data_IF_550168198484
#
_entry.id   IF_550168198484
#
_cell.length_a   1.000
_cell.length_b   1.000
_cell.length_c   1.000
_cell.angle_alpha   90.00
_cell.angle_beta   90.00
_cell.angle_gamma   90.00
#
_symmetry.space_group_name_H-M   'P 1'
#
loop_
_entity.id
_entity.type
_entity.pdbx_description
1 polymer ?
#
# COMPACT_ATOMS: atom_id res chain seq x y z
N UNK A 1 51.14 -40.07 -34.71
CA UNK A 1 50.19 -40.14 -33.12
C UNK A 1 50.64 -38.50 -33.19
N UNK A 2 49.47 -38.11 -33.44
CA UNK A 2 49.36 -36.29 -32.86
C UNK A 2 47.89 -36.14 -32.21
N UNK A 3 48.00 -36.02 -30.79
CA UNK A 3 46.38 -35.70 -30.64
C UNK A 3 45.93 -34.49 -30.40
N UNK A 4 44.63 -33.91 -31.22
CA UNK A 4 44.47 -32.75 -31.29
C UNK A 4 44.05 -32.21 -30.01
N UNK A 5 44.56 -30.84 -29.86
CA UNK A 5 44.72 -30.07 -28.58
C UNK A 5 42.76 -29.90 -28.13
N UNK A 6 42.48 -30.06 -26.69
CA UNK A 6 41.39 -29.39 -26.54
C UNK A 6 41.50 -28.18 -26.30
N UNK A 7 40.31 -27.38 -27.31
CA UNK A 7 40.11 -26.18 -26.49
C UNK A 7 39.27 -26.48 -25.56
N UNK A 8 39.74 -25.71 -24.53
CA UNK A 8 38.99 -25.68 -22.98
C UNK A 8 38.15 -24.69 -23.34
N UNK A 9 37.19 -25.26 -23.39
CA UNK A 9 35.70 -23.98 -23.02
C UNK A 9 35.29 -23.89 -21.36
N UNK A 10 36.67 -22.55 -21.07
CA UNK A 10 36.62 -22.32 -20.03
C UNK A 10 34.69 -21.28 -19.85
N UNK A 11 34.11 -22.78 -19.23
CA UNK A 11 32.62 -22.22 -18.74
C UNK A 11 33.10 -21.40 -17.41
N UNK A 12 33.27 -20.23 -17.34
CA UNK A 12 32.78 -19.19 -15.84
C UNK A 12 31.41 -20.01 -14.83
N UNK A 13 31.88 -21.23 -14.67
CA UNK A 13 30.75 -21.93 -13.84
C UNK A 13 30.90 -21.46 -12.23
N UNK A 14 30.85 -20.27 -11.78
CA UNK A 14 31.41 -19.65 -10.55
C UNK A 14 30.55 -18.25 -10.24
N UNK A 15 29.28 -17.94 -10.67
CA UNK A 15 28.41 -16.76 -9.83
C UNK A 15 27.38 -17.69 -9.72
N UNK A 16 27.60 -17.84 -8.03
CA UNK A 16 26.90 -18.44 -6.76
C UNK A 16 25.09 -17.60 -7.14
N UNK A 17 24.23 -18.46 -7.46
CA UNK A 17 23.37 -17.70 -7.36
C UNK A 17 22.54 -16.81 -8.14
N UNK A 18 22.69 -16.34 -9.63
CA UNK A 18 22.34 -15.32 -10.04
C UNK A 18 20.32 -15.72 -10.31
N UNK A 19 19.91 -14.24 -9.54
CA UNK A 19 18.11 -14.22 -9.69
C UNK A 19 17.88 -15.45 -11.30
N UNK A 20 16.68 -15.80 -10.97
CA UNK A 20 16.22 -16.83 -12.17
C UNK A 20 14.71 -15.65 -12.04
N UNK A 21 14.43 -15.12 -13.51
CA UNK A 21 13.69 -14.55 -13.53
C UNK A 21 12.07 -15.66 -14.03
N UNK A 22 11.38 -15.47 -13.39
CA UNK A 22 10.26 -16.49 -13.65
C UNK A 22 10.50 -17.53 -11.85
N UNK A 23 11.46 -17.31 -11.09
CA UNK A 23 11.15 -17.98 -9.97
C UNK A 23 10.07 -17.47 -8.93
N UNK A 24 9.85 -18.12 -8.28
CA UNK A 24 7.86 -17.85 -7.60
C UNK A 24 8.34 -18.17 -6.18
N UNK A 25 7.54 -17.54 -5.12
CA UNK A 25 7.30 -17.91 -3.94
C UNK A 25 6.00 -18.18 -3.09
N UNK A 26 5.34 -18.87 -2.23
CA UNK A 26 3.53 -18.92 -2.15
C UNK A 26 3.62 -17.60 -1.11
N UNK A 27 2.66 -17.48 -1.11
CA UNK A 27 2.05 -16.47 0.00
C UNK A 27 2.64 -17.20 1.44
N UNK A 28 3.00 -15.43 2.56
CA UNK A 28 3.29 -15.65 3.53
C UNK A 28 5.18 -16.03 3.85
N UNK A 29 5.42 -16.79 3.00
CA UNK A 29 7.05 -16.97 2.53
C UNK A 29 7.80 -15.43 1.77
N UNK A 30 8.71 -15.15 3.04
CA UNK A 30 9.77 -14.02 2.55
C UNK A 30 10.63 -14.87 1.41
N UNK A 31 11.05 -14.06 0.74
CA UNK A 31 11.99 -15.11 -0.42
C UNK A 31 13.38 -14.92 0.15
N UNK A 32 14.15 -16.17 0.07
CA UNK A 32 15.68 -15.51 0.86
C UNK A 32 16.10 -14.77 0.13
N UNK A 33 17.05 -14.18 1.06
CA UNK A 33 17.80 -12.73 0.49
C UNK A 33 18.53 -12.86 -0.85
N UNK A 34 19.72 -14.20 -0.66
CA UNK A 34 20.65 -14.69 -1.42
C UNK A 34 19.85 -14.77 -2.82
N UNK A 35 18.87 -15.32 -3.23
CA UNK A 35 18.03 -15.53 -4.17
C UNK A 35 17.90 -14.39 -5.44
N UNK A 36 17.46 -12.92 -4.25
CA UNK A 36 17.29 -12.14 -5.43
C UNK A 36 18.58 -11.02 -5.47
N UNK A 37 19.98 -11.08 -5.27
CA UNK A 37 21.15 -10.67 -5.14
C UNK A 37 21.40 -10.72 -6.49
N UNK A 38 21.48 -9.49 -7.19
CA UNK A 38 22.37 -9.36 -8.38
C UNK A 38 23.22 -7.79 -8.22
N UNK A 39 24.03 -7.99 -9.59
CA UNK A 39 24.79 -7.01 -9.60
C UNK A 39 24.28 -5.71 -10.38
N UNK A 40 23.68 -4.46 -10.13
CA UNK A 40 23.52 -3.36 -10.76
C UNK A 40 24.42 -2.75 -12.06
N UNK A 41 23.75 -3.02 -13.48
CA UNK A 41 24.52 -3.44 -14.55
C UNK A 41 25.41 -2.08 -14.85
N UNK A 42 24.66 -0.69 -14.21
CA UNK A 42 25.73 0.25 -14.30
C UNK A 42 27.05 0.67 -13.16
N UNK A 43 26.33 0.50 -11.81
CA UNK A 43 27.54 0.94 -11.13
C UNK A 43 28.54 -0.49 -10.87
N UNK A 44 28.03 -1.70 -11.07
CA UNK A 44 28.86 -2.67 -10.59
C UNK A 44 28.67 -3.44 -8.92
N UNK A 45 27.65 -2.45 -8.41
CA UNK A 45 26.96 -2.70 -6.64
C UNK A 45 26.34 -4.07 -6.98
N UNK A 46 26.72 -4.66 -5.45
CA UNK A 46 25.56 -5.93 -5.30
C UNK A 46 24.83 -5.42 -4.65
N UNK A 47 23.14 -6.19 -5.14
CA UNK A 47 22.04 -5.48 -4.05
C UNK A 47 20.89 -6.27 -4.70
N UNK A 48 19.69 -5.84 -4.64
CA UNK A 48 18.51 -6.26 -5.07
C UNK A 48 17.48 -5.26 -5.87
N UNK A 49 16.51 -5.62 -6.36
CA UNK A 49 15.85 -4.67 -7.35
C UNK A 49 14.39 -5.32 -6.86
N UNK A 50 13.46 -3.96 -6.77
CA UNK A 50 12.41 -4.43 -6.22
C UNK A 50 11.33 -3.91 -7.34
N UNK A 51 10.53 -4.47 -8.25
CA UNK A 51 9.88 -3.63 -8.83
C UNK A 51 7.77 -3.39 -8.14
N UNK A 52 7.53 -1.96 -8.12
CA UNK A 52 6.12 -1.68 -7.58
C UNK A 52 5.52 -1.03 -8.73
N UNK A 53 3.98 -1.72 -8.40
CA UNK A 53 2.50 -1.23 -9.18
C UNK A 53 2.15 -0.63 -8.20
N UNK A 54 2.12 -0.71 -6.85
CA UNK A 54 0.71 0.09 -5.89
C UNK A 54 1.00 0.52 -5.04
N UNK A 55 1.08 -0.32 -3.83
CA UNK A 55 1.16 0.09 -2.75
C UNK A 55 2.78 1.17 -2.32
N UNK A 56 3.51 0.07 -2.59
CA UNK A 56 5.11 0.57 -2.77
C UNK A 56 5.45 1.82 -3.42
N UNK A 57 4.47 1.95 -4.82
CA UNK A 57 4.57 3.21 -5.54
C UNK A 57 4.40 4.33 -4.72
N UNK A 58 3.43 4.05 -3.46
CA UNK A 58 2.98 5.38 -3.31
C UNK A 58 3.73 5.40 -1.82
N UNK A 59 4.45 4.39 -1.16
CA UNK A 59 5.32 4.75 -0.17
C UNK A 59 6.22 3.79 -0.37
N UNK A 60 7.22 4.68 -0.73
CA UNK A 60 8.55 3.61 -1.04
C UNK A 60 9.22 2.77 0.01
N UNK A 61 10.05 1.67 0.19
CA UNK A 61 10.92 1.30 1.13
C UNK A 61 11.92 1.96 1.96
N UNK A 62 12.68 2.03 3.04
CA UNK A 62 13.49 2.42 3.39
C UNK A 62 14.77 1.39 2.64
N UNK A 63 15.76 2.39 2.65
CA UNK A 63 17.29 1.40 2.86
C UNK A 63 17.45 1.20 1.13
N UNK A 64 16.47 1.79 0.00
CA UNK A 64 16.63 2.37 -1.21
C UNK A 64 17.38 3.53 -1.31
N UNK A 65 18.93 3.24 -2.45
CA UNK A 65 19.44 4.21 -2.55
C UNK A 65 18.95 4.94 -4.12
N UNK A 66 18.59 4.26 -4.92
CA UNK A 66 18.03 4.53 -5.91
C UNK A 66 16.85 4.32 -6.69
N UNK A 67 15.80 5.02 -7.53
CA UNK A 67 15.13 4.44 -8.12
C UNK A 67 14.56 4.83 -9.61
N UNK A 68 14.25 3.69 -10.14
CA UNK A 68 14.00 4.00 -11.81
C UNK A 68 12.63 4.06 -12.00
N UNK A 69 12.36 4.79 -13.01
CA UNK A 69 11.12 4.88 -14.14
C UNK A 69 11.41 3.68 -14.58
N UNK A 70 9.97 2.61 -14.55
CA UNK A 70 10.15 1.02 -15.28
C UNK A 70 8.92 0.88 -15.85
N UNK A 71 9.27 -0.20 -16.89
CA UNK A 71 8.02 -1.36 -17.13
C UNK A 71 8.26 -2.86 -16.74
N UNK A 72 7.78 -3.58 -17.18
CA UNK A 72 7.90 -4.94 -17.36
C UNK A 72 6.39 -5.40 -18.16
N UNK A 73 6.52 -6.61 -19.03
CA UNK A 73 5.96 -7.29 -20.22
C UNK A 73 5.33 -8.20 -19.83
N UNK A 74 4.12 -8.71 -20.20
CA UNK A 74 2.89 -9.64 -20.04
C UNK A 74 2.41 -9.61 -18.72
N UNK A 75 2.03 -8.49 -18.17
CA UNK A 75 1.09 -8.07 -16.76
C UNK A 75 0.46 -7.05 -17.03
N UNK A 76 -0.91 -7.25 -16.22
CA UNK A 76 -1.31 -6.02 -15.99
C UNK A 76 -1.81 -5.68 -14.27
N UNK A 77 -1.93 -4.64 -13.91
CA UNK A 77 -2.86 -4.47 -12.84
C UNK A 77 -4.10 -4.17 -12.87
N UNK A 78 -4.83 -4.97 -11.78
CA UNK A 78 -5.94 -4.66 -11.54
C UNK A 78 -6.43 -4.75 -9.93
N UNK A 79 -7.36 -3.74 -9.98
CA UNK A 79 -8.44 -3.72 -8.06
C UNK A 79 -8.91 -5.31 -8.48
N UNK A 80 -8.15 -6.91 -7.90
CA UNK A 80 -8.74 -7.71 -8.10
C UNK A 80 -8.66 -8.34 -6.95
N UNK A 81 -8.22 -7.72 -5.88
CA UNK A 81 -7.96 -8.53 -4.47
C UNK A 81 -8.93 -7.68 -3.14
N UNK A 82 -9.80 -8.27 -2.87
CA UNK A 82 -10.52 -7.68 -1.23
C UNK A 82 -9.06 -7.60 -0.47
N UNK A 83 -9.39 -6.33 0.20
CA UNK A 83 -8.57 -5.68 1.43
C UNK A 83 -9.04 -5.55 2.18
N UNK A 84 -9.32 -6.24 3.63
CA UNK A 84 -9.97 -6.38 4.54
C UNK A 84 -9.26 -5.54 6.10
N UNK A 85 -7.96 -5.14 5.84
CA UNK A 85 -7.40 -4.55 6.68
C UNK A 85 -6.41 -3.06 6.49
N UNK A 86 -6.01 -3.07 5.02
CA UNK A 86 -5.68 -1.70 4.84
C UNK A 86 -5.78 -0.96 3.91
N UNK A 87 -7.25 -1.22 3.61
CA UNK A 87 -7.81 -0.34 2.71
C UNK A 87 -9.31 -0.25 2.77
N UNK A 88 -9.81 -1.35 3.86
CA UNK A 88 -11.46 -1.90 4.24
C UNK A 88 -11.48 -2.55 5.46
N UNK A 89 -12.43 -3.34 5.96
CA UNK A 89 -12.65 -3.89 7.24
C UNK A 89 -13.30 -5.37 6.85
N UNK A 90 -13.01 -6.06 7.78
CA UNK A 90 -13.72 -7.53 7.37
C UNK A 90 -15.40 -7.24 6.99
N UNK A 91 -15.94 -6.43 7.68
CA UNK A 91 -17.12 -6.23 7.46
C UNK A 91 -17.48 -5.44 6.18
N UNK A 92 -16.80 -4.67 5.98
CA UNK A 92 -17.00 -4.21 4.72
C UNK A 92 -15.31 -4.05 3.66
N UNK A 93 -14.82 -4.93 3.03
CA UNK A 93 -13.48 -5.27 2.67
C UNK A 93 -13.56 -3.83 1.56
N UNK A 94 -12.24 -3.29 1.18
CA UNK A 94 -12.05 -2.46 0.11
C UNK A 94 -11.36 -3.24 -0.85
N UNK A 95 -10.62 -2.48 -1.82
CA UNK A 95 -10.11 -2.86 -2.56
C UNK A 95 -8.40 -2.99 -3.16
N UNK A 96 -7.58 -3.75 -3.02
CA UNK A 96 -6.30 -3.29 -3.81
C UNK A 96 -5.92 -3.97 -5.01
N UNK A 97 -4.90 -3.35 -5.27
CA UNK A 97 -4.02 -4.00 -7.13
C UNK A 97 -3.34 -5.08 -6.87
N UNK A 98 -3.92 -6.00 -7.68
CA UNK A 98 -3.16 -7.58 -7.91
C UNK A 98 -2.44 -7.27 -9.36
N UNK A 99 -1.37 -7.95 -9.99
CA UNK A 99 -0.53 -7.79 -10.71
C UNK A 99 -0.63 -9.43 -11.01
N UNK A 100 -1.42 -9.36 -12.60
CA UNK A 100 -1.84 -10.63 -13.01
C UNK A 100 -0.78 -10.95 -14.76
N UNK A 101 -0.80 -12.22 -14.76
CA UNK A 101 -0.34 -12.01 -16.23
C UNK A 101 -1.57 -11.57 -17.06
N UNK A 102 -0.45 -11.13 -18.46
CA UNK A 102 -1.60 -10.93 -20.12
C UNK A 102 -0.60 -10.42 -20.63
N UNK A 103 -0.48 -11.53 -21.59
CA UNK A 103 0.22 -11.20 -23.01
C UNK A 103 -0.09 -10.02 -23.61
N UNK A 104 1.13 -9.91 -23.94
CA UNK A 104 1.31 -8.57 -24.41
C UNK A 104 1.15 -7.06 -24.21
N UNK A 105 0.82 -6.86 -22.30
CA UNK A 105 0.94 -5.84 -22.34
C UNK A 105 2.35 -5.67 -21.66
N UNK A 106 2.05 -4.35 -21.84
CA UNK A 106 3.34 -3.57 -20.78
C UNK A 106 2.73 -2.46 -19.93
N UNK A 107 3.12 -3.04 -18.51
CA UNK A 107 3.12 -2.05 -17.21
C UNK A 107 3.54 -1.12 -16.47
N UNK A 108 4.02 0.16 -16.66
CA UNK A 108 4.48 0.97 -16.06
C UNK A 108 4.45 0.81 -14.87
N UNK A 109 5.68 1.17 -14.16
CA UNK A 109 6.03 0.89 -12.56
C UNK A 109 7.10 1.49 -12.55
N UNK A 110 7.85 1.32 -11.08
CA UNK A 110 9.31 2.01 -10.76
C UNK A 110 9.76 0.54 -9.97
N UNK A 111 11.41 0.86 -10.40
CA UNK A 111 12.00 -0.37 -9.33
C UNK A 111 12.85 0.50 -8.63
N UNK A 112 13.05 -0.14 -7.44
CA UNK A 112 14.05 0.45 -6.37
C UNK A 112 14.89 -0.48 -6.39
N UNK A 113 16.18 0.49 -5.91
CA UNK A 113 17.32 -0.66 -6.06
C UNK A 113 17.93 -0.68 -4.62
N UNK A 114 18.37 -1.52 -3.63
CA UNK A 114 19.18 -1.62 -2.50
C UNK A 114 20.52 -1.98 -2.69
N UNK A 115 21.69 -1.66 -2.20
CA UNK A 115 23.03 -2.37 -1.83
C UNK A 115 22.55 -3.62 -1.57
N UNK A 116 23.81 -3.95 -1.03
CA UNK A 116 23.81 -5.14 -0.08
C UNK A 116 23.41 -5.15 0.96
N UNK A 117 24.46 -3.98 1.78
CA UNK A 117 24.17 -3.36 3.16
C UNK A 117 23.09 -3.25 3.59
N UNK A 118 21.63 -2.82 2.64
CA UNK A 118 20.83 -2.25 2.94
C UNK A 118 19.46 -2.96 2.38
N UNK A 119 20.03 -4.52 2.00
CA UNK A 119 18.80 -4.88 0.88
C UNK A 119 18.11 -5.75 1.39
N UNK A 120 18.59 -6.18 2.59
CA UNK A 120 17.92 -6.58 4.09
C UNK A 120 17.03 -6.32 4.56
N UNK A 121 17.03 -4.96 4.69
CA UNK A 121 16.48 -3.92 5.17
C UNK A 121 14.80 -3.75 4.34
N UNK A 122 15.23 -3.44 3.38
CA UNK A 122 14.37 -3.01 2.06
C UNK A 122 13.21 -4.11 2.03
N UNK A 123 14.23 -5.55 1.88
CA UNK A 123 13.33 -6.74 1.81
C UNK A 123 12.09 -6.88 2.73
N UNK A 124 12.59 -7.14 4.18
CA UNK A 124 11.73 -7.17 5.22
C UNK A 124 10.64 -5.92 5.17
N UNK A 125 11.08 -4.33 4.62
CA UNK A 125 10.02 -3.52 5.20
C UNK A 125 9.00 -3.51 4.02
N UNK A 126 9.66 -4.22 2.39
CA UNK A 126 8.31 -4.68 1.62
C UNK A 126 7.52 -5.55 1.67
N UNK A 127 7.85 -6.62 2.39
CA UNK A 127 7.31 -8.13 2.78
C UNK A 127 6.74 -7.33 3.82
N UNK A 128 6.91 -6.92 4.92
CA UNK A 128 6.02 -6.53 5.88
C UNK A 128 4.92 -5.90 5.42
N UNK A 129 4.68 -4.96 4.58
CA UNK A 129 3.62 -3.59 3.90
C UNK A 129 3.02 -4.44 3.04
N UNK A 130 3.40 -5.82 2.24
CA UNK A 130 2.78 -6.22 0.92
C UNK A 130 2.00 -7.90 1.99
N UNK A 131 2.64 -7.82 3.14
CA UNK A 131 2.18 -9.04 3.77
C UNK A 131 1.30 -8.78 5.50
N UNK A 132 0.54 -8.34 5.26
CA UNK A 132 -0.31 -8.32 6.67
C UNK A 132 -0.57 -9.94 6.89
N UNK A 133 -0.37 -9.37 8.38
CA UNK A 133 -0.27 -10.61 9.06
C UNK A 133 -1.77 -12.08 9.21
N UNK A 134 -2.99 -10.76 8.90
CA UNK A 134 -4.54 -11.52 8.62
C UNK A 134 -4.31 -11.94 7.13
N UNK A 135 -3.90 -11.16 6.43
CA UNK A 135 -3.96 -11.80 4.74
C UNK A 135 -2.51 -12.44 4.41
N UNK A 136 -1.70 -13.03 4.73
CA UNK A 136 -0.40 -13.23 4.20
C UNK A 136 -0.68 -14.18 2.63
N UNK A 137 -1.71 -14.65 2.55
CA UNK A 137 -2.22 -15.40 1.16
C UNK A 137 -2.30 -14.77 0.25
N UNK A 138 -3.08 -13.22 0.26
CA UNK A 138 -3.07 -12.17 -0.85
C UNK A 138 -1.66 -12.20 -2.25
N UNK A 139 -0.90 -12.18 -2.17
CA UNK A 139 -0.08 -12.14 -2.99
C UNK A 139 1.13 -13.41 -3.00
N UNK A 140 1.61 -13.92 -4.28
CA UNK A 140 2.82 -14.99 -4.61
C UNK A 140 4.20 -13.60 -5.20
N UNK A 141 5.17 -14.21 -4.33
CA UNK A 141 6.41 -13.43 -5.21
C UNK A 141 6.87 -13.86 -6.56
N UNK A 142 7.50 -13.20 -7.29
CA UNK A 142 7.81 -13.88 -8.38
C UNK A 142 9.21 -12.82 -8.84
N UNK A 143 10.06 -13.19 -9.26
CA UNK A 143 11.29 -12.60 -9.99
C UNK A 143 10.87 -11.98 -11.47
N UNK A 144 10.43 -11.11 -11.33
CA UNK A 144 10.28 -10.39 -12.73
C UNK A 144 11.71 -10.16 -13.78
N UNK A 145 11.27 -10.23 -15.14
CA UNK A 145 12.38 -8.85 -15.78
C UNK A 145 11.99 -7.39 -16.23
N UNK A 146 12.75 -6.56 -15.05
CA UNK A 146 12.08 -5.23 -15.24
C UNK A 146 12.95 -3.93 -16.18
N UNK A 147 12.66 -3.34 -17.10
CA UNK A 147 13.48 -2.14 -17.52
C UNK A 147 13.49 -1.14 -17.07
N UNK A 148 14.62 -0.55 -16.58
CA UNK A 148 15.63 0.89 -16.10
C UNK A 148 15.82 1.46 -17.43
N UNK A 149 16.21 2.85 -16.88
CA UNK A 149 17.28 3.70 -17.96
C UNK A 149 16.28 3.51 -19.77
N UNK A 150 17.45 3.09 -20.48
CA UNK A 150 17.55 3.27 -21.89
C UNK A 150 17.10 1.49 -21.93
N UNK A 151 15.90 1.02 -21.30
CA UNK A 151 16.01 -0.55 -21.94
C UNK A 151 16.88 -1.37 -21.22
N UNK A 152 17.54 -0.77 -19.98
CA UNK A 152 18.45 -1.96 -19.16
C UNK A 152 17.98 -3.12 -18.78
N UNK A 153 17.94 -4.34 -18.93
CA UNK A 153 16.73 -5.25 -18.01
C UNK A 153 18.00 -5.76 -16.72
N UNK A 154 17.04 -5.81 -15.83
CA UNK A 154 17.19 -6.27 -14.25
C UNK A 154 16.09 -7.43 -14.01
N UNK A 155 16.50 -8.02 -13.06
CA UNK A 155 15.85 -8.81 -12.21
C UNK A 155 15.34 -8.46 -11.16
N UNK A 156 14.38 -8.01 -10.82
CA UNK A 156 13.38 -7.56 -9.90
C UNK A 156 12.26 -8.59 -9.15
N UNK A 157 12.38 -8.26 -7.69
CA UNK A 157 11.51 -8.84 -6.75
C UNK A 157 9.93 -7.93 -7.09
N UNK A 158 8.84 -9.21 -7.37
CA UNK A 158 7.23 -8.12 -7.32
C UNK A 158 6.18 -9.05 -7.22
N UNK A 159 4.94 -8.79 -6.66
CA UNK A 159 4.38 -9.54 -5.78
C UNK A 159 3.06 -9.95 -6.79
N UNK A 160 2.88 -11.06 -6.96
CA UNK A 160 1.68 -11.62 -8.05
C UNK A 160 0.41 -11.91 -7.22
N UNK A 161 -0.96 -11.39 -7.80
CA UNK A 161 -2.36 -11.45 -6.92
C UNK A 161 -2.36 -12.71 -6.87
N UNK A 162 -2.66 -13.60 -5.68
CA UNK A 162 -2.63 -15.28 -5.44
C UNK A 162 -4.13 -15.65 -6.25
N UNK A 163 -4.24 -15.84 -7.19
CA UNK A 163 -5.50 -16.53 -7.68
C UNK A 163 -6.58 -17.39 -6.55
N UNK A 164 -5.35 -18.66 -5.62
CA UNK A 164 -6.08 -19.40 -4.61
C UNK A 164 -5.93 -18.59 -3.27
N UNK A 165 -6.20 -17.60 -3.12
CA UNK A 165 -6.29 -16.52 -2.18
C UNK A 165 -8.01 -16.32 -2.22
N UNK A 166 -8.57 -17.27 -0.46
CA UNK A 166 -9.75 -16.57 0.03
C UNK A 166 -10.16 -14.77 -0.35
N UNK A 167 -9.20 -13.95 -0.77
CA UNK A 167 -9.17 -12.51 -0.94
C UNK A 167 -9.28 -12.31 -2.59
N UNK A 168 -9.10 -13.20 -3.36
CA UNK A 168 -8.92 -13.00 -4.86
C UNK A 168 -10.31 -12.82 -5.71
N UNK A 169 -10.18 -11.76 -6.19
CA UNK A 169 -12.11 -11.32 -6.50
C UNK A 169 -12.16 -11.46 -8.24
N UNK A 170 -10.74 -11.16 -8.85
CA UNK A 170 -10.42 -11.29 -9.81
C UNK A 170 -11.00 -10.07 -10.85
N UNK A 171 -11.76 -10.62 -11.79
CA UNK A 171 -12.49 -9.33 -12.63
C UNK A 171 -14.17 -9.74 -12.35
N UNK A 172 -14.52 -9.98 -11.81
CA UNK A 172 -16.00 -10.72 -10.88
C UNK A 172 -16.73 -8.94 -10.88
N UNK A 173 -15.88 -7.54 -10.50
CA UNK A 173 -16.55 -6.46 -10.58
C UNK A 173 -16.14 -5.74 -11.63
N UNK A 174 -16.80 -4.55 -12.36
CA UNK A 174 -16.57 -3.86 -13.29
C UNK A 174 -16.12 -2.46 -12.76
N UNK A 175 -15.71 -1.86 -13.60
CA UNK A 175 -14.71 -0.23 -13.21
C UNK A 175 -15.82 0.45 -12.68
N UNK A 176 -16.90 0.57 -12.62
CA UNK A 176 -18.03 1.19 -11.67
C UNK A 176 -18.30 1.02 -10.39
N UNK A 177 -18.16 -0.87 -10.57
CA UNK A 177 -18.52 -1.32 -9.31
C UNK A 177 -17.09 -1.03 -7.93
N UNK A 178 -16.00 -1.29 -8.72
CA UNK A 178 -14.66 -0.70 -8.34
C UNK A 178 -14.58 0.37 -7.94
N UNK A 179 -15.10 1.87 -8.11
CA UNK A 179 -14.99 3.18 -8.14
C UNK A 179 -15.45 3.03 -6.89
N UNK A 180 -17.11 2.76 -6.83
CA UNK A 180 -18.10 2.82 -6.14
C UNK A 180 -17.45 2.31 -4.32
N UNK A 181 -17.14 0.83 -4.51
CA UNK A 181 -15.82 0.50 -3.39
C UNK A 181 -14.96 1.52 -2.86
N UNK A 182 -13.97 1.53 -3.88
CA UNK A 182 -12.72 2.64 -3.88
C UNK A 182 -13.41 3.93 -2.80
N UNK A 183 -14.04 4.36 -3.74
CA UNK A 183 -15.10 6.07 -2.94
C UNK A 183 -15.23 5.45 -1.64
N UNK A 184 -15.99 4.24 -0.84
CA UNK A 184 -16.55 4.25 0.42
C UNK A 184 -15.58 3.53 1.41
N UNK A 185 -14.15 3.13 0.84
CA UNK A 185 -13.57 1.96 1.67
C UNK A 185 -12.62 2.38 2.17
N UNK A 186 -12.28 2.24 3.77
CA UNK A 186 -11.20 2.41 4.60
C UNK A 186 -10.72 1.55 5.53
N UNK A 187 -9.30 1.29 5.54
CA UNK A 187 -8.41 0.55 6.64
C UNK A 187 -7.36 1.12 7.59
N UNK A 188 -6.79 0.61 8.25
CA UNK A 188 -5.79 0.51 8.63
C UNK A 188 -4.53 0.95 7.99
N UNK A 189 -3.75 1.94 8.35
CA UNK A 189 -2.66 2.30 7.82
C UNK A 189 -1.58 1.67 7.86
N UNK A 190 -0.78 1.33 6.29
CA UNK A 190 -0.13 -0.15 5.62
C UNK A 190 1.01 -0.32 6.28
N UNK A 191 1.92 1.15 7.13
CA UNK A 191 3.28 0.68 7.74
C UNK A 191 3.24 1.72 9.05
N UNK A 192 4.42 1.67 9.93
CA UNK A 192 4.84 3.14 10.99
C UNK A 192 4.96 3.77 10.08
N UNK A 193 5.83 4.01 8.96
CA UNK A 193 6.35 5.49 8.20
C UNK A 193 5.22 6.17 7.62
N UNK A 194 4.06 5.14 6.99
CA UNK A 194 2.63 6.18 7.13
C UNK A 194 2.20 6.88 8.49
N UNK A 195 2.32 6.13 9.35
CA UNK A 195 1.95 6.80 11.00
C UNK A 195 2.74 7.49 11.53
N UNK A 196 4.46 7.87 11.11
CA UNK A 196 5.55 8.58 11.50
C UNK A 196 4.88 10.20 10.56
N UNK A 197 4.88 10.28 9.69
CA UNK A 197 4.56 11.05 8.71
C UNK A 197 2.90 12.24 8.88
N UNK A 198 1.89 11.35 9.53
CA UNK A 198 0.73 11.53 9.88
C UNK A 198 0.58 12.16 11.07
N UNK A 199 -0.41 13.85 11.82
CA UNK A 199 -0.39 14.03 12.61
C UNK A 199 -1.25 12.63 13.70
N UNK A 200 -0.69 12.54 14.66
CA UNK A 200 -1.33 11.32 15.45
C UNK A 200 -2.87 11.58 15.88
N UNK A 201 -3.31 10.43 15.36
CA UNK A 201 -5.44 10.03 15.72
C UNK A 201 -5.79 10.41 14.24
N UNK A 202 -5.30 10.60 13.00
CA UNK A 202 -5.61 10.15 11.79
C UNK A 202 -5.04 8.87 10.96
N UNK A 203 -5.98 7.99 11.94
CA UNK A 203 -5.27 6.55 11.65
C UNK A 203 -6.26 5.61 10.98
N UNK A 204 -6.21 6.10 9.28
CA UNK A 204 -6.18 4.99 8.40
C UNK A 204 -6.17 5.30 6.75
N UNK A 205 -6.11 4.61 6.25
CA UNK A 205 -5.91 4.64 4.58
C UNK A 205 -7.22 4.47 3.72
N UNK A 206 -7.92 5.76 2.66
CA UNK A 206 -9.13 5.58 2.12
C UNK A 206 -8.65 4.58 0.59
N UNK A 207 -9.55 3.84 0.19
CA UNK A 207 -9.59 3.40 -1.02
C UNK A 207 -8.83 4.28 -2.03
N UNK A 208 -9.67 5.39 -1.98
CA UNK A 208 -9.43 6.75 -2.80
C UNK A 208 -7.97 7.19 -2.86
N UNK A 209 -7.70 7.18 -1.39
CA UNK A 209 -6.48 7.62 -0.95
C UNK A 209 -5.16 6.90 -1.74
N UNK A 210 -5.35 5.63 -1.50
CA UNK A 210 -4.34 4.49 -2.36
C UNK A 210 -4.45 4.56 -3.74
N UNK A 211 -5.61 5.00 -4.62
CA UNK A 211 -5.85 4.52 -5.78
C UNK A 211 -4.91 6.14 -6.31
N UNK A 212 -5.27 7.00 -6.15
CA UNK A 212 -4.51 8.28 -6.62
C UNK A 212 -3.14 8.54 -6.20
N UNK A 213 -2.84 8.66 -4.84
CA UNK A 213 -1.31 8.61 -4.50
C UNK A 213 -0.39 7.22 -5.35
N UNK A 214 -1.02 6.39 -5.95
CA UNK A 214 -0.37 5.50 -6.40
C UNK A 214 -0.14 6.06 -7.78
N UNK A 215 -1.54 6.21 -8.40
CA UNK A 215 -1.39 7.16 -9.70
C UNK A 215 -0.13 8.43 -9.93
N UNK A 216 -0.14 9.54 -9.13
CA UNK A 216 0.21 10.60 -8.85
C UNK A 216 1.91 10.22 -8.43
N UNK A 217 2.51 9.11 -7.88
CA UNK A 217 3.57 9.06 -7.80
C UNK A 217 4.14 8.04 -9.02
N UNK A 218 3.68 7.45 -9.86
CA UNK A 218 3.81 6.78 -11.49
C UNK A 218 3.94 7.88 -12.16
N UNK A 219 3.37 8.96 -12.59
CA UNK A 219 3.20 10.13 -12.84
C UNK A 219 4.40 11.13 -12.21
N UNK A 220 4.39 11.50 -11.16
CA UNK A 220 6.00 12.08 -10.60
C UNK A 220 7.43 11.45 -11.32
N UNK A 221 6.75 10.03 -11.71
CA UNK A 221 8.20 8.99 -11.89
C UNK A 221 8.46 9.14 -13.60
N UNK A 222 7.92 9.91 -13.90
CA UNK A 222 7.39 9.72 -15.48
C UNK A 222 6.60 8.82 -16.86
N UNK A 223 5.75 7.71 -15.85
CA UNK A 223 5.10 6.77 -15.70
C UNK A 223 3.37 6.70 -15.68
N UNK A 224 2.87 7.65 -16.44
CA UNK A 224 1.51 7.91 -15.98
C UNK A 224 0.29 6.20 -16.52
N UNK A 225 -0.52 6.14 -15.33
CA UNK A 225 -1.04 4.60 -15.68
C UNK A 225 -2.21 5.36 -16.47
N UNK A 226 -2.90 5.19 -16.90
CA UNK A 226 -4.44 5.64 -18.10
C UNK A 226 -5.59 5.02 -16.83
N UNK A 227 -5.41 3.27 -16.55
CA UNK A 227 -6.13 2.30 -15.74
C UNK A 227 -6.23 3.37 -14.52
N UNK A 228 -5.21 4.15 -13.69
CA UNK A 228 -5.23 4.13 -12.12
C UNK A 228 -5.83 5.48 -12.42
N UNK A 229 -5.60 6.58 -13.47
CA UNK A 229 -6.11 7.68 -13.47
C UNK A 229 -7.87 7.74 -13.62
N UNK A 230 -8.17 6.93 -14.68
CA UNK A 230 -9.32 6.92 -15.25
C UNK A 230 -10.68 6.00 -13.58
N UNK A 231 -9.31 5.03 -13.58
CA UNK A 231 -10.38 4.56 -11.73
C UNK A 231 -10.46 5.83 -10.72
N UNK A 232 -9.31 6.53 -10.45
CA UNK A 232 -9.33 7.69 -9.59
C UNK A 232 -10.16 8.85 -10.05
N UNK A 233 -10.11 8.98 -10.91
CA UNK A 233 -11.67 9.96 -11.56
C UNK A 233 -13.02 9.15 -11.23
N UNK A 234 -13.08 7.65 -11.39
CA UNK A 234 -14.63 7.16 -11.46
C UNK A 234 -14.89 7.52 -10.20
N UNK A 235 -13.52 6.86 -9.14
CA UNK A 235 -13.78 6.84 -8.15
C UNK A 235 -14.16 8.24 -7.02
N UNK A 236 -13.83 9.63 -7.58
CA UNK A 236 -14.05 10.54 -7.23
C UNK A 236 -15.61 11.08 -8.01
N UNK A 237 -15.77 11.01 -8.47
CA UNK A 237 -17.23 10.83 -9.23
C UNK A 237 -18.55 10.06 -8.70
N UNK A 238 -17.94 9.11 -7.89
CA UNK A 238 -18.74 8.23 -7.15
C UNK A 238 -18.61 9.05 -5.52
N UNK A 239 -18.00 9.95 -4.93
CA UNK A 239 -17.84 10.05 -3.66
C UNK A 239 -18.80 11.63 -3.67
N UNK A 240 -18.50 12.35 -4.98
CA UNK A 240 -19.58 13.44 -5.39
C UNK A 240 -20.61 12.92 -5.41
N UNK A 241 -21.29 11.52 -6.02
CA UNK A 241 -22.31 11.36 -6.18
C UNK A 241 -22.51 10.95 -4.64
N UNK A 242 -22.16 10.53 -3.77
CA UNK A 242 -22.34 10.53 -2.72
C UNK A 242 -22.83 11.77 -1.66
N UNK A 243 -22.06 13.01 -1.46
CA UNK A 243 -22.18 14.08 -1.38
C UNK A 243 -23.91 14.62 -1.39
N UNK A 244 -23.72 14.25 -3.44
CA UNK A 244 -24.62 14.87 -3.68
C UNK A 244 -26.60 14.01 -3.32
N UNK A 245 -26.55 12.71 -3.28
CA UNK A 245 -27.16 11.79 -2.69
C UNK A 245 -28.45 11.95 -2.48
N UNK A 246 -28.54 13.25 -1.18
CA UNK A 246 -29.30 13.77 0.04
C UNK A 246 -29.66 12.45 0.98
N UNK A 247 -29.10 11.33 1.07
CA UNK A 247 -28.56 10.86 1.81
C UNK A 247 -27.84 10.88 2.96
N UNK A 248 -28.26 11.18 4.30
CA UNK A 248 -27.49 11.84 5.59
C UNK A 248 -26.35 10.89 5.64
N UNK A 249 -26.69 9.74 5.56
CA UNK A 249 -25.02 8.38 6.47
C UNK A 249 -24.46 8.84 5.11
N UNK A 250 -24.72 8.48 4.05
CA UNK A 250 -23.98 8.47 2.61
C UNK A 250 -22.97 9.74 2.62
N UNK A 251 -23.98 10.87 2.59
CA UNK A 251 -22.95 12.09 2.77
C UNK A 251 -22.42 12.58 4.19
N UNK A 252 -22.53 11.86 5.29
CA UNK A 252 -21.77 12.37 6.98
C UNK A 252 -20.11 11.13 6.22
N UNK A 253 -20.65 9.51 5.62
CA UNK A 253 -19.88 8.84 5.83
C UNK A 253 -18.38 9.17 4.40
N UNK A 254 -18.84 10.33 3.21
CA UNK A 254 -18.29 10.76 2.34
C UNK A 254 -17.05 11.98 3.29
N UNK A 255 -17.58 12.53 3.88
CA UNK A 255 -16.82 13.74 4.80
C UNK A 255 -15.75 12.80 6.04
N UNK A 256 -16.56 12.30 6.28
CA UNK A 256 -15.44 11.27 7.07
C UNK A 256 -14.50 10.59 6.69
N UNK A 257 -14.33 10.37 5.75
CA UNK A 257 -13.35 9.93 4.28
C UNK A 257 -12.39 11.10 4.07
N UNK A 258 -13.12 11.89 3.33
CA UNK A 258 -12.05 13.35 3.14
C UNK A 258 -11.51 13.89 4.37
N UNK A 259 -11.45 13.64 5.83
CA UNK A 259 -10.92 14.07 6.65
C UNK A 259 -10.02 13.04 6.81
N UNK A 260 -9.97 11.52 6.76
CA UNK A 260 -9.21 10.95 6.70
C UNK A 260 -8.32 11.05 5.66
N UNK A 261 -8.09 11.76 4.32
CA UNK A 261 -7.49 11.92 3.59
C UNK A 261 -6.67 13.78 3.43
N UNK A 262 -6.96 14.58 4.62
CA UNK A 262 -6.41 15.78 4.93
C UNK A 262 -5.07 15.35 5.19
N UNK A 263 -4.24 16.57 4.75
CA UNK A 263 -2.79 16.26 4.96
C UNK A 263 -2.07 15.63 3.98
N UNK A 264 -2.88 15.07 2.92
CA UNK A 264 -2.67 14.64 1.91
C UNK A 264 -2.39 14.98 0.92
N UNK A 265 -2.26 15.12 -0.68
CA UNK A 265 -1.54 15.09 -1.99
C UNK A 265 -3.46 15.34 -2.33
N UNK A 266 -4.04 14.48 -1.98
CA UNK A 266 -5.56 13.91 -2.61
C UNK A 266 -6.21 15.09 -1.77
N UNK A 267 -5.85 15.81 -0.75
CA UNK A 267 -6.68 17.07 -0.41
C UNK A 267 -6.15 18.13 -1.80
N UNK A 268 -5.25 18.17 -1.84
CA UNK A 268 -3.92 19.08 -2.27
C UNK A 268 -4.48 19.54 -3.46
N UNK A 269 -4.70 18.63 -4.13
CA UNK A 269 -5.27 17.98 -5.53
C UNK A 269 -7.39 18.15 -5.79
N UNK A 270 -7.77 17.48 -5.27
CA UNK A 270 -9.06 17.09 -5.50
C UNK A 270 -10.28 17.51 -4.32
N UNK A 271 -10.06 18.57 -3.17
CA UNK A 271 -10.69 19.07 -2.14
C UNK A 271 -11.98 20.00 -2.48
N UNK A 272 -12.17 20.66 -3.66
CA UNK A 272 -12.84 21.14 -4.34
C UNK A 272 -14.10 19.83 -4.92
N UNK A 273 -13.73 18.59 -4.90
CA UNK A 273 -14.51 17.74 -5.55
C UNK A 273 -15.07 16.49 -4.22
N UNK A 274 -14.11 16.18 -3.55
CA UNK A 274 -14.84 14.98 -2.66
C UNK A 274 -15.08 15.48 -1.20
N UNK A 275 -15.19 16.64 -0.63
CA UNK A 275 -16.33 16.93 0.26
C UNK A 275 -15.54 17.51 1.13
N UNK A 276 -14.91 18.53 1.12
CA UNK A 276 -14.51 19.38 2.90
C UNK A 276 -15.15 20.24 3.43
N UNK A 277 -16.45 20.64 3.18
CA UNK A 277 -17.96 21.88 3.26
C UNK A 277 -17.95 21.51 4.58
N UNK A 278 -17.88 20.28 5.29
CA UNK A 278 -18.39 20.33 6.40
C UNK A 278 -17.58 20.49 7.54
N UNK A 279 -18.23 21.39 8.86
CA UNK A 279 -17.15 21.49 9.69
C UNK A 279 -16.53 20.46 10.77
N UNK A 280 -15.33 20.89 11.61
CA UNK A 280 -14.79 20.03 12.30
C UNK A 280 -15.80 19.33 13.36
N UNK A 281 -16.87 20.05 13.78
CA UNK A 281 -17.52 19.56 14.82
C UNK A 281 -18.39 18.62 14.09
N UNK A 282 -19.49 18.65 13.16
CA UNK A 282 -20.00 18.01 12.41
C UNK A 282 -19.49 16.63 12.06
N UNK A 283 -18.59 16.38 11.98
CA UNK A 283 -18.09 15.40 11.88
C UNK A 283 -17.69 14.65 12.97
N UNK A 284 -17.42 15.19 14.10
CA UNK A 284 -16.59 14.98 15.92
C UNK A 284 -18.19 14.16 16.02
N UNK A 285 -19.49 14.75 15.31
CA UNK A 285 -20.65 14.35 16.59
C UNK A 285 -20.66 12.73 15.74
N UNK A 286 -20.25 12.13 14.60
CA UNK A 286 -20.13 10.78 14.60
C UNK A 286 -19.60 10.21 15.30
N UNK A 287 -19.02 10.47 16.00
CA UNK A 287 -18.00 9.09 16.89
C UNK A 287 -16.49 9.60 15.98
N UNK A 288 -15.05 8.82 16.90
CA UNK A 288 -13.96 8.61 16.14
C UNK A 288 -14.47 7.71 14.94
N UNK A 289 -13.50 7.74 13.49
CA UNK A 289 -13.63 6.31 13.42
C UNK A 289 -13.55 5.10 13.75
N UNK A 290 -14.75 3.89 13.33
CA UNK A 290 -13.73 2.73 14.08
C UNK A 290 -12.56 2.48 14.37
N UNK A 291 -11.50 2.49 13.52
CA UNK A 291 -10.04 2.16 13.30
C UNK A 291 -9.31 3.25 14.46
N UNK A 292 -9.63 3.57 15.36
CA UNK A 292 -9.12 4.27 16.83
C UNK A 292 -8.66 3.31 17.19
N UNK A 293 -7.42 2.72 16.95
CA UNK A 293 -6.35 1.52 17.73
C UNK A 293 -6.58 1.63 19.23
N UNK A 294 -7.11 0.52 20.00
CA UNK A 294 -7.26 0.84 21.30
C UNK A 294 -6.46 1.26 22.28
N UNK A 295 -4.86 1.32 21.95
CA UNK A 295 -3.87 2.31 22.57
C UNK A 295 -4.10 3.21 22.15
N UNK A 296 -4.34 3.65 21.04
CA UNK A 296 -4.80 5.40 20.81
C UNK A 296 -5.41 5.75 21.30
N UNK A 297 -6.85 5.21 21.76
CA UNK A 297 -8.03 5.31 22.70
C UNK A 297 -7.45 5.44 24.03
N UNK A 298 -7.00 4.71 24.47
CA UNK A 298 -6.27 4.84 25.72
C UNK A 298 -5.39 6.06 25.94
N UNK A 299 -4.88 6.61 24.83
CA UNK A 299 -3.95 7.72 25.06
C UNK A 299 -4.48 9.28 25.08
N UNK A 300 -5.54 8.97 24.11
CA UNK A 300 -7.00 10.44 23.78
C UNK A 300 -7.34 10.68 25.02
N UNK A 301 -7.92 9.17 25.87
CA UNK A 301 -8.64 9.40 27.17
C UNK A 301 -7.48 9.64 27.97
N UNK A 302 -6.69 9.39 28.33
CA UNK A 302 -5.60 9.89 29.27
C UNK A 302 -4.46 11.40 28.62
N UNK A 303 -5.15 11.72 27.88
CA UNK A 303 -4.61 13.05 27.41
C UNK A 303 -4.92 14.63 27.70
N UNK A 304 -6.69 14.29 28.32
CA UNK A 304 -7.56 15.10 28.72
C UNK A 304 -7.81 16.24 27.86
N UNK A 305 -8.02 15.45 26.29
CA UNK A 305 -8.86 15.77 25.31
C UNK A 305 -10.41 15.27 25.60
N UNK A 306 -11.02 14.46 26.60
CA UNK A 306 -12.24 14.39 27.12
C UNK A 306 -12.39 15.39 28.13
N UNK A 307 -12.41 16.84 27.62
CA UNK A 307 -13.39 18.09 28.53
C UNK A 307 -14.98 17.77 28.38
N UNK A 308 -15.78 17.19 29.16
CA UNK A 308 -16.81 17.12 29.65
C UNK A 308 -18.12 17.47 28.63
N UNK A 309 -18.92 16.20 28.53
CA UNK A 309 -20.09 16.24 27.75
C UNK A 309 -21.46 16.77 29.21
N UNK A 310 -21.59 17.50 29.55
CA UNK A 310 -21.79 17.91 30.95
C UNK A 310 -22.52 19.27 30.55
N UNK A 311 -21.95 19.83 29.49
CA UNK A 311 -22.46 20.96 28.71
C UNK A 311 -23.33 20.69 27.71
N UNK A 312 -24.02 19.64 27.26
CA UNK A 312 -24.71 19.44 26.18
C UNK A 312 -26.41 20.12 26.56
N UNK A 313 -26.04 21.68 26.17
CA UNK A 313 -27.70 21.97 25.92
C UNK A 313 -28.70 21.04 24.90
N UNK A 314 -29.83 21.00 25.17
CA UNK A 314 -30.52 20.22 24.04
C UNK A 314 -30.45 20.98 23.06
N UNK A 315 -30.04 22.23 22.19
CA UNK A 315 -29.52 22.70 21.19
C UNK A 315 -28.65 22.88 20.67
N UNK A 316 -27.50 21.72 20.44
CA UNK A 316 -26.20 21.98 20.74
C UNK A 316 -25.22 22.21 19.37
N UNK A 317 -25.17 23.84 19.34
CA UNK A 317 -24.36 23.65 18.37
C UNK A 317 -22.61 24.09 19.27
N UNK A 318 -21.84 23.43 19.12
CA UNK A 318 -19.95 23.95 19.70
C UNK A 318 -19.41 24.52 18.70
N UNK A 319 -19.16 26.16 18.91
CA UNK A 319 -18.29 26.79 17.83
C UNK A 319 -16.75 26.42 18.54
N UNK A 320 -15.85 26.13 17.49
CA UNK A 320 -14.16 26.09 18.11
C UNK A 320 -13.65 27.06 17.19
N UNK A 321 -13.04 28.32 18.43
CA UNK A 321 -12.47 29.16 17.72
C UNK A 321 -11.47 28.75 16.71
N UNK A 322 -10.64 29.54 15.57
CA UNK A 322 -10.15 28.99 14.34
C UNK A 322 -8.29 29.85 14.90
N UNK A 323 -8.07 30.44 15.86
CA UNK A 323 -7.17 30.49 16.54
C UNK A 323 -6.39 29.57 16.97
N UNK A 324 -7.26 29.23 17.72
CA UNK A 324 -6.39 27.31 18.69
C UNK A 324 -5.99 26.32 17.57
N UNK A 325 -6.44 26.57 16.27
CA UNK A 325 -5.84 25.66 15.43
C UNK A 325 -4.59 25.97 14.41
N UNK A 326 -4.59 27.52 14.09
CA UNK A 326 -3.42 27.98 14.01
C UNK A 326 -2.32 27.89 15.26
N UNK A 327 -2.20 28.08 16.16
CA UNK A 327 -1.15 27.54 17.16
C UNK A 327 -1.06 26.21 17.15
N UNK A 328 -2.05 25.60 16.93
CA UNK A 328 -1.15 23.84 16.80
C UNK A 328 -0.30 23.36 15.42
N UNK A 329 -0.31 24.20 14.65
CA UNK A 329 0.74 24.31 13.71
C UNK A 329 1.94 24.83 13.64
N UNK A 330 2.20 25.80 14.52
CA UNK A 330 3.30 26.56 15.12
C UNK A 330 4.45 25.90 16.10
N UNK A 331 3.57 25.04 16.73
CA UNK A 331 4.47 24.33 17.64
C UNK A 331 5.01 22.92 17.51
N UNK A 332 4.68 22.81 16.12
CA UNK A 332 5.58 21.54 15.38
C UNK A 332 6.78 21.87 15.26
N UNK A 333 7.79 22.88 14.31
CA UNK A 333 8.73 22.93 13.94
C UNK A 333 9.72 22.32 14.88
N UNK A 334 9.51 22.46 16.32
CA UNK A 334 11.25 22.48 17.08
C UNK A 334 10.73 21.07 17.91
N UNK A 335 10.48 19.73 17.44
CA UNK A 335 10.64 18.97 18.35
C UNK A 335 11.11 18.10 17.55
N UNK A 336 12.46 17.77 16.61
CA UNK A 336 13.74 17.08 16.14
C UNK A 336 14.02 16.14 17.53
N UNK A 337 14.41 14.89 17.16
CA UNK A 337 15.48 13.94 17.50
C UNK A 337 15.34 13.94 19.33
N UNK A 338 15.19 12.66 20.04
CA UNK A 338 15.62 12.17 20.91
C UNK A 338 15.07 10.46 21.68
N UNK A 339 15.67 9.93 21.25
CA UNK A 339 15.24 8.74 21.92
C UNK A 339 14.19 7.91 21.92
N UNK A 340 13.76 6.32 21.76
CA UNK A 340 13.56 5.03 22.30
C UNK A 340 13.98 3.71 21.96
N UNK A 341 14.27 3.02 22.17
CA UNK A 341 15.09 1.50 22.01
C UNK A 341 13.86 0.43 22.09
N UNK A 342 13.91 -0.57 20.89
CA UNK A 342 12.93 -1.70 20.92
C UNK A 342 12.97 -3.00 21.86
N UNK A 343 11.69 -3.47 22.14
CA UNK A 343 11.44 -4.50 22.89
C UNK A 343 10.44 -5.40 22.11
N UNK A 344 11.18 -6.95 22.15
CA UNK A 344 10.17 -7.96 22.05
C UNK A 344 9.64 -9.08 23.16
N UNK A 345 9.27 -9.48 23.13
CA UNK A 345 8.05 -10.53 22.00
C UNK A 345 6.66 -10.54 22.66
N UNK A 346 5.79 -11.63 21.79
CA UNK A 346 5.30 -12.68 22.32
C UNK A 346 4.31 -13.41 21.35
N UNK A 347 4.60 -14.73 21.03
CA UNK A 347 3.83 -16.24 20.62
C UNK A 347 2.75 -16.13 19.63
N UNK A 348 2.90 -17.01 18.73
CA UNK A 348 2.20 -17.19 17.04
C UNK A 348 1.32 -18.45 17.66
N UNK A 349 0.15 -18.95 17.78
CA UNK A 349 -1.06 -19.81 17.79
C UNK A 349 -1.98 -19.36 16.56
N UNK A 350 -1.88 -20.00 15.16
CA UNK A 350 -2.60 -20.88 14.57
C UNK A 350 -3.68 -20.03 13.78
N UNK A 351 -3.98 -19.78 12.55
CA UNK A 351 -4.76 -20.48 11.50
C UNK A 351 -4.65 -20.21 10.04
N UNK A 352 -4.14 -21.49 9.33
CA UNK A 352 -3.73 -21.43 7.85
C UNK A 352 -3.75 -22.67 7.78
N UNK A 353 -4.58 -23.60 8.03
CA UNK A 353 -5.28 -24.93 7.88
C UNK A 353 -6.11 -25.04 6.63
N UNK A 354 -5.66 -25.63 5.52
CA UNK A 354 -6.54 -26.01 4.60
C UNK A 354 -7.31 -27.33 4.66
N UNK A 355 -9.17 -27.21 4.46
CA UNK A 355 -10.20 -27.85 5.19
C UNK A 355 -9.83 -29.11 4.19
N UNK A 356 -9.91 -30.41 4.99
CA UNK A 356 -9.84 -31.91 3.74
C UNK A 356 -10.72 -31.65 2.99
N UNK A 357 -10.49 -32.27 1.93
CA UNK A 357 -11.29 -32.43 0.62
C UNK A 357 -12.16 -33.52 1.75
N UNK A 358 -13.43 -33.29 1.02
CA UNK A 358 -14.38 -34.64 1.04
C UNK A 358 -14.78 -35.62 -0.03
N UNK A 359 -14.00 -36.77 0.50
CA UNK A 359 -14.16 -38.17 -0.15
C UNK A 359 -15.29 -38.15 -1.03
N UNK A 360 -15.73 -38.17 -2.56
CA UNK A 360 -16.86 -38.88 -2.68
C UNK A 360 -17.00 -40.33 -2.40
N UNK A 361 -18.27 -40.55 -1.73
CA UNK A 361 -19.36 -41.69 -1.45
C UNK A 361 -18.99 -42.40 -2.65
N UNK A 362 -19.06 -44.11 -2.52
CA UNK A 362 -19.58 -45.44 -3.70
C UNK A 362 -20.54 -45.21 -4.16
#
# INVERSE_FOLDING_TARGET
MAEPAANHDDFDDDAPNAPVVGRTWPGGTKPPLDALMTTHPVTGERGIFIFAYGSICANPPPGQTERHASAIHGFRRDFSLNDIYYRGTEKSPGLTLGLEPHKGSRLPGIVYFAPEETAALMLNEVHAQETPECMQCLYRRQIVQAEIGDGVKVPALTFLANPESKYYIGQSLDMKQKANLIACSYGTPNNDYAKRHRPKGLIGKTGLEYVAMTALRLEDAGRPDEYLNDMTEMAIEAREAMIASGDREKVLHAHQLARMEMGTRVEDEFKDRIGYDVTAAAVAALGPPPVIQPSLMDEILQSGLNTDLSEVSTEGMVTINAEKIGKWRDLRVTITYSEMTFGRPVDSDDNCAPKPAAKPAP
#
